data_IF_618080750717
#
_entry.id   IF_618080750717
#
_cell.length_a   1.000
_cell.length_b   1.000
_cell.length_c   1.000
_cell.angle_alpha   90.00
_cell.angle_beta   90.00
_cell.angle_gamma   90.00
#
_symmetry.space_group_name_H-M   'P 1'
#
loop_
_entity.id
_entity.type
_entity.pdbx_description
1 polymer ?
#
# COMPACT_ATOMS: atom_id res chain seq x y z
N UNK A 1 26.95 -13.75 -69.12
CA UNK A 1 27.48 -14.75 -69.14
C UNK A 1 27.84 -15.62 -67.71
N UNK A 2 27.53 -16.90 -67.11
CA UNK A 2 26.34 -17.53 -65.93
C UNK A 2 27.64 -17.59 -64.87
N UNK A 3 27.24 -17.29 -64.11
CA UNK A 3 26.52 -17.97 -62.28
C UNK A 3 27.64 -19.34 -62.17
N UNK A 4 28.23 -19.23 -60.99
CA UNK A 4 28.33 -20.43 -59.87
C UNK A 4 28.46 -19.84 -58.72
N UNK A 5 27.77 -20.16 -57.77
CA UNK A 5 27.67 -20.63 -56.51
C UNK A 5 28.90 -21.64 -56.05
N UNK A 6 29.18 -21.56 -54.56
CA UNK A 6 29.05 -23.01 -54.00
C UNK A 6 28.65 -23.07 -52.55
N UNK A 7 27.77 -24.09 -52.25
CA UNK A 7 27.27 -24.13 -50.95
C UNK A 7 28.40 -25.11 -50.08
N UNK A 8 27.58 -25.21 -48.72
CA UNK A 8 27.91 -25.62 -47.39
C UNK A 8 28.53 -24.84 -46.22
N UNK A 9 28.69 -24.92 -45.58
CA UNK A 9 27.72 -25.59 -44.11
C UNK A 9 27.21 -25.14 -43.13
N UNK A 10 26.25 -26.03 -42.24
CA UNK A 10 25.29 -25.37 -41.35
C UNK A 10 26.63 -24.94 -40.26
N UNK A 11 26.22 -24.55 -39.24
CA UNK A 11 26.03 -24.82 -37.81
C UNK A 11 25.42 -23.46 -37.31
N UNK A 12 24.10 -24.23 -36.92
CA UNK A 12 23.41 -23.44 -35.94
C UNK A 12 23.63 -23.33 -34.40
N UNK A 13 24.60 -22.25 -33.63
CA UNK A 13 25.04 -21.85 -32.25
C UNK A 13 22.99 -21.41 -31.84
N UNK A 14 22.65 -22.88 -30.96
CA UNK A 14 21.83 -22.46 -29.70
C UNK A 14 22.16 -22.37 -28.41
N UNK A 15 21.58 -20.84 -28.12
CA UNK A 15 22.05 -20.02 -26.98
C UNK A 15 20.93 -20.78 -25.88
N UNK A 16 21.65 -21.46 -24.75
CA UNK A 16 21.24 -22.15 -23.67
C UNK A 16 20.46 -21.35 -22.85
N UNK A 17 19.37 -21.85 -22.78
CA UNK A 17 18.57 -21.01 -21.76
C UNK A 17 18.94 -20.82 -20.34
N UNK A 18 18.46 -19.34 -19.68
CA UNK A 18 18.33 -19.23 -18.29
C UNK A 18 19.34 -19.41 -17.53
N UNK A 19 19.82 -17.83 -16.95
CA UNK A 19 20.68 -17.97 -15.59
C UNK A 19 19.47 -17.62 -14.83
N UNK A 20 19.06 -19.04 -14.53
CA UNK A 20 19.01 -19.25 -12.95
C UNK A 20 19.73 -18.51 -11.88
N UNK A 21 19.26 -16.98 -11.55
CA UNK A 21 20.15 -16.67 -10.20
C UNK A 21 20.34 -17.65 -8.88
N UNK A 22 21.29 -18.33 -9.08
CA UNK A 22 22.03 -19.02 -7.77
C UNK A 22 21.91 -18.54 -6.40
N UNK A 23 20.39 -18.79 -5.66
CA UNK A 23 20.24 -17.84 -4.23
C UNK A 23 21.73 -18.65 -3.59
N UNK A 24 22.54 -17.60 -2.76
CA UNK A 24 23.61 -17.31 -2.04
C UNK A 24 22.93 -18.00 -0.94
N UNK A 25 23.79 -18.86 -0.25
CA UNK A 25 23.41 -19.78 0.94
C UNK A 25 23.06 -19.35 2.24
N UNK A 26 24.31 -18.16 2.22
CA UNK A 26 24.07 -16.98 3.33
C UNK A 26 23.12 -16.26 3.83
N UNK A 27 21.92 -16.09 2.81
CA UNK A 27 21.28 -15.54 3.24
C UNK A 27 19.88 -16.33 3.77
N UNK A 28 19.44 -15.97 4.56
CA UNK A 28 17.97 -17.11 5.34
C UNK A 28 16.64 -16.65 4.47
N UNK A 29 16.60 -16.95 3.23
CA UNK A 29 15.49 -16.67 2.15
C UNK A 29 14.75 -18.77 2.08
N UNK A 30 14.05 -18.64 2.61
CA UNK A 30 13.31 -20.28 2.37
C UNK A 30 12.76 -20.07 1.18
N UNK A 31 12.62 -21.15 0.41
CA UNK A 31 12.58 -21.60 -1.19
C UNK A 31 11.17 -21.58 -0.85
N UNK A 32 10.38 -20.99 -1.48
CA UNK A 32 8.83 -20.98 -1.96
C UNK A 32 8.40 -22.24 -2.53
N UNK A 33 8.17 -23.47 -1.89
CA UNK A 33 7.38 -24.58 -2.55
C UNK A 33 6.12 -24.38 -2.47
N UNK A 34 5.16 -23.69 -3.52
CA UNK A 34 3.85 -23.74 -3.98
C UNK A 34 2.85 -24.76 -3.16
N UNK A 35 2.18 -24.80 -2.90
CA UNK A 35 1.29 -26.02 -2.12
C UNK A 35 0.50 -26.10 -3.55
N UNK A 36 1.04 -27.05 -3.93
CA UNK A 36 0.04 -28.23 -5.46
C UNK A 36 -1.47 -28.45 -4.68
N UNK A 37 -2.26 -27.95 -4.39
CA UNK A 37 -3.18 -28.49 -4.17
C UNK A 37 -3.95 -28.75 -5.13
N UNK A 38 -3.95 -29.73 -5.71
CA UNK A 38 -5.08 -30.31 -6.70
C UNK A 38 -5.98 -29.41 -6.85
N UNK A 39 -6.56 -28.32 -7.51
CA UNK A 39 -7.93 -28.11 -8.20
C UNK A 39 -8.94 -28.39 -8.34
N UNK A 40 -9.87 -29.17 -7.73
CA UNK A 40 -11.41 -29.50 -7.79
C UNK A 40 -12.08 -28.26 -8.18
N UNK A 41 -12.73 -28.40 -9.41
CA UNK A 41 -13.69 -27.03 -9.68
C UNK A 41 -14.90 -26.96 -9.32
N UNK A 42 -14.91 -25.69 -8.60
CA UNK A 42 -15.87 -25.17 -7.35
C UNK A 42 -17.07 -24.25 -8.30
N UNK A 43 -18.55 -25.10 -8.03
CA UNK A 43 -19.06 -25.02 -8.95
C UNK A 43 -19.81 -23.53 -8.65
N UNK A 44 -19.88 -23.03 -9.85
CA UNK A 44 -20.45 -21.49 -10.40
C UNK A 44 -21.73 -21.50 -9.90
N UNK A 45 -22.05 -20.11 -9.26
CA UNK A 45 -23.37 -19.90 -8.56
C UNK A 45 -23.96 -18.71 -9.39
N UNK A 46 -25.55 -18.35 -10.18
CA UNK A 46 -25.55 -17.19 -11.08
C UNK A 46 -26.08 -16.21 -9.95
N UNK A 47 -25.49 -14.84 -10.72
CA UNK A 47 -25.75 -13.59 -9.94
C UNK A 47 -27.44 -13.64 -9.87
N UNK A 48 -28.17 -13.79 -9.21
CA UNK A 48 -29.61 -13.43 -9.31
C UNK A 48 -29.96 -11.96 -8.95
N UNK A 49 -30.63 -10.82 -9.36
CA UNK A 49 -30.75 -9.62 -9.27
C UNK A 49 -31.19 -9.31 -8.01
N UNK A 50 -30.56 -8.12 -6.76
CA UNK A 50 -30.83 -7.42 -5.48
C UNK A 50 -31.93 -6.46 -6.22
N UNK A 51 -33.01 -6.53 -6.50
CA UNK A 51 -34.03 -4.93 -6.49
C UNK A 51 -34.02 -4.49 -4.63
N UNK A 52 -33.74 -3.20 -5.16
CA UNK A 52 -34.13 -2.36 -4.17
C UNK A 52 -34.96 -1.69 -4.35
N UNK A 53 -36.14 -1.90 -2.87
CA UNK A 53 -37.20 -0.78 -2.86
C UNK A 53 -37.52 0.38 -3.18
N UNK A 54 -37.86 1.44 -3.77
CA UNK A 54 -38.39 2.88 -4.04
C UNK A 54 -39.04 3.21 -3.33
N UNK A 55 -38.59 3.72 -1.55
CA UNK A 55 -39.79 5.18 -1.57
C UNK A 55 -39.21 5.87 -0.25
N UNK A 56 -39.02 6.74 -0.06
CA UNK A 56 -40.17 8.14 0.71
C UNK A 56 -39.73 9.49 0.29
N UNK A 57 -40.40 10.09 -0.04
CA UNK A 57 -40.12 11.51 -0.42
C UNK A 57 -40.20 12.33 0.62
N UNK A 58 -39.32 13.66 0.41
CA UNK A 58 -39.36 14.79 1.00
C UNK A 58 -40.06 15.23 2.44
N UNK A 59 -39.51 15.89 3.31
CA UNK A 59 -40.18 17.28 4.13
C UNK A 59 -39.02 17.85 4.53
N UNK A 60 -39.24 19.05 3.62
CA UNK A 60 -37.98 19.90 4.43
C UNK A 60 -38.74 20.78 5.51
N UNK A 61 -37.88 21.10 6.35
CA UNK A 61 -37.96 21.56 7.73
C UNK A 61 -36.80 21.77 7.97
N UNK A 62 -36.96 23.73 8.01
CA UNK A 62 -35.33 24.48 8.54
C UNK A 62 -35.96 24.80 9.37
N UNK A 63 -34.86 24.15 10.45
CA UNK A 63 -34.59 24.50 11.74
C UNK A 63 -33.02 24.99 11.72
N UNK A 64 -33.16 26.40 12.16
CA UNK A 64 -31.42 26.81 12.42
C UNK A 64 -31.44 26.66 13.43
N UNK A 65 -30.86 26.09 14.03
CA UNK A 65 -30.07 25.89 15.95
C UNK A 65 -28.37 25.87 15.84
N UNK A 66 -27.91 26.92 16.28
CA UNK A 66 -26.42 27.13 16.53
C UNK A 66 -26.43 26.88 17.40
N UNK A 67 -25.42 25.81 17.24
CA UNK A 67 -23.83 25.13 18.53
C UNK A 67 -23.41 23.51 17.65
N UNK A 68 -23.33 23.99 16.43
CA UNK A 68 -22.28 22.59 15.95
C UNK A 68 -20.83 22.77 15.91
N UNK A 69 -20.23 21.84 17.35
CA UNK A 69 -18.95 21.72 18.10
C UNK A 69 -18.44 21.15 16.61
N UNK A 70 -17.25 21.91 15.82
CA UNK A 70 -16.70 21.67 14.51
C UNK A 70 -16.46 19.92 14.26
N UNK A 71 -16.90 19.28 13.30
CA UNK A 71 -16.66 18.36 12.89
C UNK A 71 -15.17 18.40 12.75
N UNK A 72 -14.43 17.20 13.56
CA UNK A 72 -12.85 17.35 12.81
C UNK A 72 -12.72 17.05 11.28
N UNK A 73 -12.26 18.25 10.55
CA UNK A 73 -12.34 18.84 9.49
C UNK A 73 -11.35 17.86 8.85
N UNK A 74 -11.95 16.72 7.84
CA UNK A 74 -11.77 16.14 6.44
C UNK A 74 -10.80 17.57 5.76
N UNK A 75 -9.61 17.81 5.99
CA UNK A 75 -9.53 18.92 5.37
C UNK A 75 -7.95 18.49 4.64
N UNK A 76 -8.39 18.27 3.45
CA UNK A 76 -6.68 18.03 2.50
C UNK A 76 -6.26 19.33 1.94
N UNK A 77 -4.87 19.61 2.55
CA UNK A 77 -4.21 20.27 2.17
C UNK A 77 -2.97 20.09 1.04
N UNK A 78 -3.14 20.65 -0.33
CA UNK A 78 -2.47 20.54 -1.49
C UNK A 78 -1.45 21.46 -1.45
N UNK A 79 0.22 20.51 -1.31
CA UNK A 79 0.98 21.89 -1.87
C UNK A 79 1.60 21.95 -3.32
N UNK A 80 1.96 23.32 -3.42
CA UNK A 80 2.14 23.92 -4.74
C UNK A 80 2.60 23.39 -5.35
N UNK A 81 3.70 22.22 -5.02
CA UNK A 81 4.68 21.68 -6.03
C UNK A 81 4.09 20.67 -6.66
N UNK A 82 4.33 20.20 -7.49
CA UNK A 82 3.81 19.06 -8.85
C UNK A 82 4.42 18.86 -9.77
N UNK A 83 4.89 17.88 -9.94
CA UNK A 83 5.45 17.06 -11.35
C UNK A 83 4.96 16.43 -11.91
N UNK A 84 4.86 16.91 -13.48
CA UNK A 84 3.25 16.06 -14.54
C UNK A 84 2.04 16.07 -13.63
N UNK A 85 1.39 15.16 -13.03
CA UNK A 85 0.22 15.00 -12.74
C UNK A 85 0.14 14.57 -11.14
N UNK A 86 1.55 14.53 -10.78
CA UNK A 86 1.59 14.03 -9.52
C UNK A 86 1.80 15.55 -8.52
N UNK A 87 0.89 15.21 -7.61
CA UNK A 87 1.22 16.04 -6.33
C UNK A 87 1.10 15.61 -5.17
N UNK A 88 1.47 16.79 -3.77
CA UNK A 88 1.40 15.95 -2.62
C UNK A 88 0.31 16.70 -1.99
N UNK A 89 -1.27 15.53 -1.36
CA UNK A 89 -2.17 15.96 -0.43
C UNK A 89 -1.92 15.40 0.52
N UNK A 90 -2.26 16.05 1.77
CA UNK A 90 -2.14 15.80 2.69
C UNK A 90 -3.56 16.09 3.86
N UNK A 91 -3.55 14.95 4.68
CA UNK A 91 -4.61 14.81 5.75
C UNK A 91 -4.40 14.80 6.95
N UNK A 92 -4.05 15.79 7.83
CA UNK A 92 -3.72 15.52 9.50
C UNK A 92 -4.75 14.64 10.30
N UNK A 93 -6.11 14.64 9.87
CA UNK A 93 -6.86 14.38 10.96
C UNK A 93 -7.56 13.02 10.37
N UNK A 94 -6.90 12.55 9.52
CA UNK A 94 -7.86 11.00 8.59
C UNK A 94 -7.62 10.26 9.76
N UNK A 95 -8.78 9.92 10.11
CA UNK A 95 -8.74 8.61 10.90
C UNK A 95 -7.65 8.92 12.35
N UNK A 96 -7.92 10.38 12.74
CA UNK A 96 -6.53 10.61 14.03
C UNK A 96 -4.86 10.31 14.10
N UNK A 97 -4.94 9.63 12.75
CA UNK A 97 -3.50 9.45 12.78
C UNK A 97 -2.72 10.32 11.74
N UNK A 98 -3.64 10.81 10.44
CA UNK A 98 -3.31 11.63 9.57
C UNK A 98 -2.47 10.73 8.04
N UNK A 99 -2.73 11.10 7.32
CA UNK A 99 -2.23 10.61 5.73
C UNK A 99 -1.76 11.57 4.97
N UNK A 100 -0.58 11.11 4.04
CA UNK A 100 -0.22 12.03 2.74
C UNK A 100 0.15 10.87 1.58
N UNK A 101 -0.37 11.82 0.88
CA UNK A 101 -0.31 11.42 -0.61
C UNK A 101 0.34 11.85 -1.78
N UNK A 102 0.94 11.07 -2.73
CA UNK A 102 1.74 11.59 -3.85
C UNK A 102 1.19 10.53 -5.35
N UNK A 103 -0.08 11.50 -5.62
CA UNK A 103 -0.75 10.99 -6.73
C UNK A 103 -1.60 12.02 -7.66
N UNK A 104 -2.18 11.28 -8.43
CA UNK A 104 -2.92 12.68 -9.66
C UNK A 104 -4.04 12.99 -9.05
N UNK A 105 -4.06 14.14 -9.44
CA UNK A 105 -5.89 14.93 -8.81
C UNK A 105 -7.18 13.88 -8.71
N UNK A 106 -7.40 13.54 -10.11
CA UNK A 106 -8.53 12.09 -10.25
C UNK A 106 -8.67 11.21 -9.14
N UNK A 107 -7.24 10.59 -8.82
CA UNK A 107 -6.83 9.56 -7.57
C UNK A 107 -7.15 10.29 -6.19
N UNK A 108 -6.89 11.55 -5.58
CA UNK A 108 -6.51 12.09 -4.77
C UNK A 108 -7.96 12.06 -4.30
N UNK A 109 -9.19 13.14 -5.60
CA UNK A 109 -10.63 13.25 -5.16
C UNK A 109 -11.54 11.88 -4.69
N UNK A 110 -10.99 10.50 -5.25
CA UNK A 110 -11.26 9.21 -4.81
C UNK A 110 -11.33 8.71 -3.24
N UNK A 111 -10.15 9.01 -2.88
CA UNK A 111 -9.59 8.87 -1.83
C UNK A 111 -9.97 10.26 -0.44
N UNK A 112 -10.32 11.30 -1.17
CA UNK A 112 -11.26 12.26 -0.66
C UNK A 112 -12.43 12.01 0.19
N UNK A 113 -13.17 11.33 -0.63
CA UNK A 113 -14.66 10.97 -0.64
C UNK A 113 -14.73 9.78 0.16
N UNK A 114 -13.56 9.53 0.99
CA UNK A 114 -13.90 8.08 2.27
C UNK A 114 -14.40 8.76 3.67
N UNK A 115 -15.44 8.41 3.95
CA UNK A 115 -16.01 9.01 5.03
C UNK A 115 -15.44 8.39 6.09
N UNK A 116 -14.69 9.00 7.22
CA UNK A 116 -14.15 8.96 8.16
C UNK A 116 -15.47 8.29 9.22
N UNK A 117 -15.47 7.36 9.73
CA UNK A 117 -16.45 6.73 11.19
C UNK A 117 -16.09 8.16 12.27
N UNK A 118 -17.10 8.60 13.40
CA UNK A 118 -16.42 9.62 13.96
C UNK A 118 -16.49 8.59 15.07
N UNK A 119 -16.41 7.43 15.68
CA UNK A 119 -16.33 6.43 16.40
C UNK A 119 -14.95 5.61 16.86
N UNK A 120 -14.57 5.54 17.46
CA UNK A 120 -13.55 4.69 18.63
C UNK A 120 -12.47 3.98 17.55
N UNK A 121 -11.37 4.57 18.02
CA UNK A 121 -10.28 4.10 17.97
C UNK A 121 -9.87 2.66 18.85
N UNK A 122 -10.96 1.43 18.92
CA UNK A 122 -10.79 0.55 19.40
C UNK A 122 -9.23 0.51 19.82
N UNK A 123 -8.69 0.08 20.99
CA UNK A 123 -7.37 -0.39 21.40
C UNK A 123 -7.27 -1.34 20.35
N UNK A 124 -6.18 -1.15 19.44
CA UNK A 124 -5.82 -2.38 18.80
C UNK A 124 -4.47 -3.20 19.46
N UNK A 125 -3.84 -2.06 20.47
CA UNK A 125 -3.11 -2.04 21.68
C UNK A 125 -3.20 -3.35 22.27
N UNK A 126 -4.44 -3.44 23.00
CA UNK A 126 -4.84 -5.06 23.41
C UNK A 126 -4.19 -6.45 22.86
N UNK A 127 -4.38 -6.83 21.68
CA UNK A 127 -3.62 -7.80 21.41
C UNK A 127 -2.45 -8.21 20.83
N UNK A 128 -2.13 -7.23 20.52
CA UNK A 128 -0.95 -7.49 20.32
C UNK A 128 0.54 -6.51 21.08
N UNK A 129 1.61 -6.87 21.19
CA UNK A 129 2.85 -6.09 22.01
C UNK A 129 4.07 -6.42 20.74
N UNK A 130 4.90 -4.94 20.43
CA UNK A 130 5.94 -4.83 19.93
C UNK A 130 7.35 -5.49 20.91
N UNK A 131 8.20 -6.67 20.00
CA UNK A 131 9.28 -7.03 21.03
C UNK A 131 10.21 -7.26 20.28
N UNK A 132 11.75 -7.49 20.59
CA UNK A 132 12.40 -7.57 19.63
C UNK A 132 12.32 -9.37 19.42
N UNK A 133 13.10 -9.59 18.53
CA UNK A 133 12.85 -10.90 18.24
C UNK A 133 14.46 -11.56 17.39
N UNK A 134 15.06 -12.35 17.95
CA UNK A 134 16.17 -12.89 17.53
C UNK A 134 16.10 -13.05 15.97
N UNK A 135 17.07 -12.51 15.64
CA UNK A 135 17.63 -12.53 14.18
C UNK A 135 16.50 -11.90 13.11
N UNK A 136 15.43 -11.47 13.76
CA UNK A 136 14.29 -10.72 12.65
C UNK A 136 14.32 -9.23 13.19
N UNK A 137 14.90 -8.48 14.77
CA UNK A 137 14.27 -7.44 14.49
C UNK A 137 13.55 -7.30 15.57
N UNK A 138 12.75 -6.17 15.06
CA UNK A 138 11.32 -5.80 16.36
C UNK A 138 10.25 -6.58 15.17
N UNK A 139 9.45 -7.24 16.18
CA UNK A 139 8.36 -7.79 15.18
C UNK A 139 6.64 -7.72 16.18
N UNK A 140 5.85 -8.21 15.94
CA UNK A 140 4.56 -8.07 16.71
C UNK A 140 4.36 -9.43 17.02
N UNK A 141 3.88 -9.59 18.09
CA UNK A 141 3.46 -10.79 19.03
C UNK A 141 2.31 -10.29 19.51
N UNK A 142 1.22 -11.52 19.56
CA UNK A 142 -0.19 -11.71 20.63
C UNK A 142 -0.33 -11.96 22.24
N UNK A 143 -1.21 -10.81 22.85
CA UNK A 143 -0.90 -10.34 23.88
C UNK A 143 -1.64 -11.50 24.49
N UNK A 144 -2.47 -12.75 23.62
CA UNK A 144 -3.24 -13.63 24.54
C UNK A 144 -3.67 -14.17 22.77
N UNK A 145 -4.62 -15.75 23.13
CA UNK A 145 -5.15 -16.65 22.09
C UNK A 145 -5.83 -15.81 21.16
N UNK A 146 -5.32 -16.02 19.74
CA UNK A 146 -6.66 -15.15 18.61
C UNK A 146 -7.40 -16.77 17.98
N UNK A 147 -8.55 -16.15 17.95
CA UNK A 147 -9.29 -17.17 16.93
C UNK A 147 -8.90 -17.27 15.73
N UNK A 148 -9.10 -18.17 14.96
CA UNK A 148 -9.20 -18.52 13.07
C UNK A 148 -10.38 -16.96 12.99
N UNK A 149 -10.04 -16.57 12.02
CA UNK A 149 -11.12 -15.69 11.24
C UNK A 149 -11.27 -14.37 12.47
N UNK A 150 -10.69 -14.20 13.78
CA UNK A 150 -10.45 -13.16 14.58
C UNK A 150 -9.87 -11.96 13.60
N UNK A 151 -10.40 -10.65 14.05
CA UNK A 151 -9.73 -9.41 13.25
C UNK A 151 -8.70 -9.17 14.67
N UNK A 152 -7.63 -9.16 13.44
CA UNK A 152 -6.25 -9.31 14.73
C UNK A 152 -6.31 -7.43 15.02
N UNK A 153 -5.87 -6.74 13.74
CA UNK A 153 -5.42 -5.15 13.60
C UNK A 153 -6.57 -4.45 12.48
N UNK A 154 -6.47 -3.10 12.71
CA UNK A 154 -6.85 -2.54 11.38
C UNK A 154 -6.09 -1.29 11.51
N UNK A 155 -5.56 -0.91 10.25
CA UNK A 155 -4.53 0.17 10.43
C UNK A 155 -4.85 0.74 9.30
N UNK A 156 -4.71 2.15 9.39
CA UNK A 156 -4.83 3.25 8.07
C UNK A 156 -3.01 3.40 7.37
N UNK A 157 -3.34 3.85 6.30
CA UNK A 157 -1.46 4.17 5.55
C UNK A 157 -1.65 4.98 6.13
N UNK A 158 0.00 5.52 6.54
CA UNK A 158 0.47 7.07 6.53
C UNK A 158 0.76 7.46 5.46
N UNK A 159 1.61 6.77 3.60
CA UNK A 159 1.51 7.07 3.20
C UNK A 159 1.09 6.33 1.90
N UNK A 160 0.38 7.28 0.89
CA UNK A 160 0.31 6.52 -0.48
C UNK A 160 0.72 7.29 -1.16
N UNK A 161 1.36 6.16 -2.69
CA UNK A 161 2.67 6.75 -3.61
C UNK A 161 2.23 6.06 -4.92
N UNK A 162 1.43 6.80 -5.67
CA UNK A 162 1.15 6.60 -7.24
C UNK A 162 2.02 5.86 -7.81
N UNK A 163 1.86 4.03 -8.18
CA UNK A 163 2.49 3.08 -8.73
C UNK A 163 4.14 3.87 -9.60
N UNK A 164 2.94 4.29 -10.28
CA UNK A 164 3.81 4.54 -11.61
C UNK A 164 4.43 5.79 -11.93
N UNK A 165 4.45 6.93 -10.27
CA UNK A 165 5.28 8.54 -10.36
C UNK A 165 6.56 7.96 -10.38
N UNK A 166 7.04 6.83 -10.12
CA UNK A 166 8.29 5.98 -9.81
C UNK A 166 9.10 5.77 -10.89
N UNK A 167 7.95 5.97 -11.74
CA UNK A 167 8.25 5.25 -13.79
C UNK A 167 8.36 6.72 -14.20
N UNK A 168 7.59 8.04 -13.94
CA UNK A 168 7.46 8.45 -14.74
C UNK A 168 8.23 10.04 -14.06
N UNK A 169 8.50 10.08 -12.93
CA UNK A 169 9.05 11.62 -12.59
C UNK A 169 10.60 10.95 -12.30
N UNK A 170 11.55 12.17 -12.54
CA UNK A 170 13.07 11.92 -12.23
C UNK A 170 12.90 11.10 -10.63
N UNK A 171 14.42 11.14 -10.22
CA UNK A 171 14.89 10.54 -8.87
C UNK A 171 15.07 11.67 -8.19
N UNK A 172 15.06 13.03 -8.63
CA UNK A 172 15.13 14.38 -7.65
C UNK A 172 13.83 14.87 -7.24
N UNK A 173 12.68 14.66 -8.57
CA UNK A 173 11.33 15.27 -8.50
C UNK A 173 10.61 14.31 -7.26
N UNK A 174 10.75 12.81 -7.50
CA UNK A 174 9.97 11.81 -6.88
C UNK A 174 10.68 11.93 -5.30
N UNK A 175 11.83 12.00 -4.82
CA UNK A 175 12.43 12.43 -4.06
C UNK A 175 12.28 13.56 -2.87
N UNK A 176 11.96 14.86 -4.00
CA UNK A 176 11.59 15.93 -3.27
C UNK A 176 9.70 15.78 -2.53
N UNK A 177 8.78 14.81 -3.70
CA UNK A 177 7.17 15.13 -3.28
C UNK A 177 7.84 13.63 -1.77
N UNK A 178 8.18 12.96 -1.68
CA UNK A 178 8.66 11.99 -0.81
C UNK A 178 8.94 13.26 0.44
N UNK A 179 10.03 13.65 0.63
CA UNK A 179 10.35 14.69 1.68
C UNK A 179 8.83 15.10 1.99
N UNK A 180 8.27 16.23 1.00
CA UNK A 180 7.17 17.08 1.77
C UNK A 180 5.90 16.36 2.33
N UNK A 181 5.94 14.82 1.03
CA UNK A 181 4.62 14.20 2.19
C UNK A 181 5.19 13.87 3.48
N UNK A 182 6.13 13.49 3.74
CA UNK A 182 6.61 12.97 5.07
C UNK A 182 6.27 13.97 6.24
N UNK A 183 7.16 14.94 5.76
CA UNK A 183 7.59 15.94 6.26
C UNK A 183 6.16 17.15 6.84
N UNK A 184 5.20 16.85 5.53
CA UNK A 184 3.57 17.29 6.46
C UNK A 184 2.67 16.13 7.43
N UNK A 185 3.25 15.30 7.49
CA UNK A 185 2.55 14.63 7.85
C UNK A 185 2.72 14.97 9.83
N UNK A 186 1.54 14.37 10.70
CA UNK A 186 1.79 14.73 12.05
C UNK A 186 2.99 14.38 12.88
N UNK A 187 3.64 14.79 13.88
CA UNK A 187 4.89 14.33 14.41
C UNK A 187 4.72 12.73 14.79
N UNK A 188 3.70 12.35 15.31
CA UNK A 188 3.90 10.94 16.10
C UNK A 188 3.85 9.82 14.49
N UNK A 189 3.02 10.22 13.70
CA UNK A 189 2.86 9.82 12.83
C UNK A 189 4.03 9.89 11.48
N UNK A 190 4.71 10.87 11.40
CA UNK A 190 6.08 10.62 11.07
C UNK A 190 7.09 10.54 11.89
N UNK A 191 7.02 9.74 12.66
CA UNK A 191 8.19 9.55 13.47
C UNK A 191 8.03 8.33 13.31
N UNK A 192 6.76 7.63 13.75
CA UNK A 192 6.35 6.29 13.37
C UNK A 192 7.03 5.77 11.77
N UNK A 193 6.55 6.51 11.03
CA UNK A 193 7.14 5.93 9.35
C UNK A 193 8.95 6.07 9.30
N UNK A 194 9.34 7.12 10.22
CA UNK A 194 10.93 7.29 10.04
C UNK A 194 11.25 6.17 10.76
N UNK A 195 10.36 5.59 11.90
CA UNK A 195 11.19 4.34 12.85
C UNK A 195 11.13 2.86 11.90
N UNK A 196 10.88 2.49 10.63
CA UNK A 196 10.64 1.41 10.31
C UNK A 196 12.14 1.34 9.28
N UNK A 197 12.42 0.10 8.75
CA UNK A 197 13.69 -0.51 8.57
C UNK A 197 13.65 0.06 6.93
N UNK A 198 14.99 0.61 6.52
CA UNK A 198 14.76 0.60 4.52
C UNK A 198 16.33 -0.49 4.17
N UNK A 199 16.04 -1.14 3.67
CA UNK A 199 16.86 -2.08 2.80
C UNK A 199 18.30 -1.92 2.11
N UNK A 200 17.70 -1.00 0.90
CA UNK A 200 18.30 -0.51 0.22
C UNK A 200 19.11 0.92 0.11
N UNK A 201 19.27 1.91 1.27
CA UNK A 201 20.36 2.51 1.55
C UNK A 201 20.26 4.15 0.49
N UNK A 202 19.33 4.06 -0.01
CA UNK A 202 18.97 4.97 -0.92
C UNK A 202 18.58 6.35 -0.07
N UNK A 203 17.72 7.08 -0.75
CA UNK A 203 16.87 8.33 -0.12
C UNK A 203 16.18 7.40 0.87
N UNK A 204 16.21 7.92 1.90
CA UNK A 204 15.57 7.23 3.24
C UNK A 204 14.20 6.91 3.10
N UNK A 205 13.41 7.70 2.44
CA UNK A 205 12.05 7.81 2.87
C UNK A 205 11.60 6.59 1.73
N UNK A 206 12.12 6.97 0.91
CA UNK A 206 11.87 5.62 -0.29
C UNK A 206 11.56 4.38 -0.08
N UNK A 207 13.35 5.05 0.56
CA UNK A 207 13.67 2.73 1.07
C UNK A 207 13.12 2.24 1.82
N UNK A 208 12.59 3.63 3.13
CA UNK A 208 10.97 2.84 3.98
C UNK A 208 10.05 2.19 3.05
N UNK A 209 9.76 2.71 2.34
CA UNK A 209 8.50 2.35 1.10
C UNK A 209 8.79 1.50 0.28
N UNK A 210 9.70 1.40 -0.38
CA UNK A 210 10.07 -0.24 -1.00
C UNK A 210 9.74 -1.38 -0.03
N UNK A 211 10.35 -0.89 1.03
CA UNK A 211 10.45 -2.07 2.24
C UNK A 211 9.79 -2.28 2.65
N UNK A 212 8.88 -1.50 3.08
CA UNK A 212 7.51 -1.76 3.79
C UNK A 212 6.08 -1.94 4.01
N UNK A 213 5.84 -1.41 2.06
CA UNK A 213 4.63 -0.63 1.07
C UNK A 213 3.79 -2.53 0.92
N UNK A 214 2.37 -1.75 0.80
CA UNK A 214 1.65 -3.12 -0.02
C UNK A 214 1.16 -2.41 -0.92
N UNK A 215 1.03 -3.17 -2.03
CA UNK A 215 0.19 -2.46 -3.01
C UNK A 215 -1.26 -2.74 -2.68
N UNK A 216 -2.07 -1.63 -3.04
CA UNK A 216 -3.18 -1.24 -2.97
C UNK A 216 -4.20 -0.06 -3.94
N UNK A 217 -4.98 -0.36 -4.13
CA UNK A 217 -6.10 0.32 -5.51
C UNK A 217 -6.98 1.47 -4.61
N UNK A 218 -6.87 2.60 -4.52
CA UNK A 218 -7.97 3.70 -4.63
C UNK A 218 -9.11 4.15 -5.65
N UNK A 219 -9.34 2.62 -6.38
CA UNK A 219 -10.56 2.37 -7.11
C UNK A 219 -9.98 3.48 -8.73
N UNK A 220 -10.71 2.38 -10.03
CA UNK A 220 -10.44 2.64 -11.30
C UNK A 220 -9.26 2.07 -12.08
N UNK A 221 -8.92 2.81 -12.89
CA UNK A 221 -7.45 1.58 -14.10
C UNK A 221 -5.92 2.03 -14.13
N UNK A 222 -6.40 3.35 -13.05
CA UNK A 222 -4.98 4.31 -12.72
C UNK A 222 -5.14 4.18 -11.29
N UNK A 223 -5.87 3.18 -10.78
CA UNK A 223 -5.83 3.64 -9.30
C UNK A 223 -4.59 2.85 -8.33
N UNK A 224 -3.53 2.29 -9.00
CA UNK A 224 -2.77 1.28 -7.92
C UNK A 224 -1.64 2.05 -7.06
N UNK A 225 -1.61 2.16 -6.09
CA UNK A 225 -0.59 2.24 -5.23
C UNK A 225 0.57 1.58 -3.94
N UNK A 226 1.36 2.22 -4.09
CA UNK A 226 2.24 2.16 -2.75
C UNK A 226 1.58 2.31 -1.66
N UNK A 227 0.79 1.35 -0.84
CA UNK A 227 0.34 2.08 0.53
C UNK A 227 1.78 1.45 1.92
N UNK A 228 2.28 2.47 2.60
CA UNK A 228 2.78 1.94 4.01
C UNK A 228 1.96 2.14 5.12
N UNK A 229 2.05 1.33 6.06
CA UNK A 229 1.10 1.35 6.90
C UNK A 229 2.35 1.06 8.28
N UNK A 230 2.78 2.18 8.79
CA UNK A 230 3.55 1.53 10.20
C UNK A 230 3.48 0.38 10.78
N UNK A 231 2.25 0.20 11.79
CA UNK A 231 1.86 -0.58 12.61
C UNK A 231 1.68 -1.88 12.17
N UNK A 232 1.75 -2.12 10.81
CA UNK A 232 1.57 -3.53 9.89
C UNK A 232 3.06 -3.59 9.60
N UNK A 233 3.52 -3.33 9.13
CA UNK A 233 5.04 -3.17 8.71
C UNK A 233 6.15 -3.61 9.71
N UNK A 234 5.72 -4.11 11.14
CA UNK A 234 6.67 -4.40 12.10
C UNK A 234 6.33 -6.21 12.16
N UNK A 235 5.04 -6.32 11.53
CA UNK A 235 4.74 -8.16 10.91
C UNK A 235 5.96 -8.94 10.28
N UNK A 236 7.01 -9.56 10.94
CA UNK A 236 7.60 -9.84 10.16
C UNK A 236 7.15 -10.85 8.57
N UNK A 237 8.25 -10.79 8.42
CA UNK A 237 8.11 -12.20 6.96
C UNK A 237 8.42 -13.82 7.47
N UNK A 238 7.55 -14.58 7.04
CA UNK A 238 7.01 -15.84 7.85
C UNK A 238 6.79 -16.83 6.45
N UNK A 239 7.45 -17.91 5.95
CA UNK A 239 6.75 -18.03 4.75
C UNK A 239 6.06 -18.81 4.88
N UNK A 240 5.18 -19.53 6.33
CA UNK A 240 4.09 -20.17 6.76
C UNK A 240 3.57 -19.09 8.03
N UNK A 241 3.09 -17.70 7.24
CA UNK A 241 2.20 -17.08 8.50
C UNK A 241 0.97 -17.90 9.20
N UNK A 242 1.10 -17.40 10.74
CA UNK A 242 0.48 -17.85 11.45
C UNK A 242 -1.41 -17.01 11.49
#
# INVERSE_FOLDING_TARGET
MRVAFPCSLLAAATLPLGYALQADPSKNTCPWNGLSRDYEPLVQFPMDTIEFPDDVRDSRSSYVDSSVSSPTRNSWRTFPDCFEEYCVYTNNGFFNKGISLITTASNHARVAQIQIPQKDSILYQEKTRIVDIPGKGKGLVATRMIRRGERIMTANPALLVHRDAFRELSLEDINYLMDVAVDNLPKSRKESYMSQAGLMGSHKITDILFTNSFQVTVGGNDGFHYGNYPEVSILNHDCRPK
#
